data_IF_481815786102
#
_entry.id   IF_481815786102
#
_cell.length_a   1.000
_cell.length_b   1.000
_cell.length_c   1.000
_cell.angle_alpha   90.00
_cell.angle_beta   90.00
_cell.angle_gamma   90.00
#
_symmetry.space_group_name_H-M   'P 1'
#
loop_
_entity.id
_entity.type
_entity.pdbx_description
1 polymer ?
#
# COMPACT_ATOMS: atom_id res chain seq x y z
N UNK A 1 -22.41 14.72 10.32
CA UNK A 1 -21.33 14.42 11.07
C UNK A 1 -21.14 15.03 11.10
N UNK A 2 -20.99 14.36 12.14
CA UNK A 2 -19.57 14.43 12.60
C UNK A 2 -19.62 15.17 12.95
N UNK A 3 -21.01 15.32 11.98
CA UNK A 3 -19.98 15.59 12.89
C UNK A 3 -20.28 16.08 13.02
N UNK A 4 -20.52 15.65 13.42
CA UNK A 4 -19.65 15.42 14.00
C UNK A 4 -20.23 15.56 14.95
N UNK A 5 -20.50 15.18 14.84
CA UNK A 5 -19.74 15.09 15.76
C UNK A 5 -20.00 15.23 16.42
N UNK A 6 -20.87 15.07 16.79
CA UNK A 6 -19.91 14.92 17.73
C UNK A 6 -19.76 15.15 18.60
N UNK A 7 -20.62 14.43 18.72
CA UNK A 7 -20.23 14.45 19.56
C UNK A 7 -20.22 14.47 20.04
N UNK A 8 -20.87 13.95 20.40
CA UNK A 8 -20.25 14.08 20.68
C UNK A 8 -19.86 13.58 21.91
N UNK A 9 -20.77 13.24 21.80
CA UNK A 9 -20.03 12.97 21.78
C UNK A 9 -19.41 12.80 22.46
N UNK A 10 -20.28 12.05 22.16
CA UNK A 10 -19.73 12.46 22.68
C UNK A 10 -19.43 11.89 23.02
N UNK A 11 -20.11 11.65 23.60
CA UNK A 11 -19.10 11.01 23.59
C UNK A 11 -19.10 10.91 23.70
N UNK A 12 -19.54 10.44 23.62
CA UNK A 12 -18.61 9.87 23.80
C UNK A 12 -18.08 9.86 23.40
N UNK A 13 -19.41 9.79 22.77
CA UNK A 13 -18.55 9.72 23.09
C UNK A 13 -17.44 8.90 22.86
N UNK A 14 -18.02 8.73 22.24
CA UNK A 14 -17.06 9.04 21.96
C UNK A 14 -16.68 8.16 22.13
N UNK A 15 -17.12 7.80 22.05
CA UNK A 15 -16.24 7.61 22.02
C UNK A 15 -15.82 7.35 21.30
N UNK A 16 -16.12 7.58 20.98
CA UNK A 16 -14.69 7.50 20.67
C UNK A 16 -14.59 7.67 20.16
N UNK A 17 -14.77 7.62 20.49
CA UNK A 17 -14.03 7.75 19.87
C UNK A 17 -13.40 7.59 19.42
N UNK A 18 -12.93 7.52 19.56
CA UNK A 18 -12.54 7.77 18.77
C UNK A 18 -11.76 7.50 18.50
N UNK A 19 -12.64 7.50 18.35
CA UNK A 19 -11.67 7.42 17.21
C UNK A 19 -10.66 7.92 16.49
N UNK A 20 -10.49 8.38 16.96
CA UNK A 20 -9.47 8.77 16.76
C UNK A 20 -8.44 8.19 15.35
N UNK A 21 -7.63 8.90 15.02
CA UNK A 21 -7.50 8.11 13.63
C UNK A 21 -5.90 7.31 14.34
N UNK A 22 -6.46 5.87 14.97
CA UNK A 22 -5.67 4.81 15.02
C UNK A 22 -4.93 4.14 13.88
N UNK A 23 -3.31 3.79 14.15
CA UNK A 23 -2.89 2.98 13.34
C UNK A 23 -3.73 1.68 12.89
N UNK A 24 -3.81 2.00 12.07
CA UNK A 24 -4.08 0.39 11.34
C UNK A 24 -3.29 -0.43 11.13
N UNK A 25 -3.80 -1.91 10.63
CA UNK A 25 -3.22 -2.76 10.37
C UNK A 25 -3.82 -3.07 9.12
N UNK A 26 -3.24 -2.95 8.18
CA UNK A 26 -3.70 -2.48 6.75
C UNK A 26 -2.00 -3.71 6.38
N UNK A 27 -2.39 -4.34 5.63
CA UNK A 27 -1.90 -5.40 4.54
C UNK A 27 -2.14 -4.94 2.70
N UNK A 28 -1.14 -5.00 1.75
CA UNK A 28 -1.76 -5.20 0.49
C UNK A 28 -1.12 -6.72 -0.46
N UNK A 29 -1.95 -7.37 -0.81
CA UNK A 29 -1.41 -8.95 -1.63
C UNK A 29 -0.93 -8.39 -2.85
N UNK A 30 0.20 -7.88 -3.40
CA UNK A 30 0.73 -7.59 -4.92
C UNK A 30 0.73 -9.15 -5.39
N UNK A 31 0.29 -9.20 -6.76
CA UNK A 31 0.63 -10.63 -7.49
C UNK A 31 1.43 -9.74 -8.59
N UNK A 32 2.27 -10.19 -9.39
CA UNK A 32 2.76 -10.66 -10.25
C UNK A 32 2.55 -10.72 -11.57
N UNK A 33 2.22 -10.46 -12.44
CA UNK A 33 1.81 -11.02 -13.71
C UNK A 33 2.33 -10.21 -14.84
N UNK A 34 3.85 -9.53 -14.58
CA UNK A 34 3.73 -8.95 -15.81
C UNK A 34 4.76 -9.92 -16.39
N UNK A 35 4.72 -10.94 -16.58
CA UNK A 35 6.17 -11.89 -16.83
C UNK A 35 7.65 -12.32 -16.68
N UNK A 36 7.66 -10.78 -15.95
CA UNK A 36 8.92 -10.46 -15.36
C UNK A 36 9.20 -11.00 -14.03
N UNK A 37 10.77 -11.24 -13.02
CA UNK A 37 11.08 -11.10 -12.01
C UNK A 37 10.81 -9.89 -11.29
N UNK A 38 9.96 -9.33 -10.41
CA UNK A 38 10.00 -8.28 -9.77
C UNK A 38 11.52 -8.22 -8.87
N UNK A 39 12.37 -7.22 -8.72
CA UNK A 39 13.47 -7.27 -8.14
C UNK A 39 13.40 -6.37 -6.73
N UNK A 40 12.59 -4.86 -6.63
CA UNK A 40 12.54 -4.28 -5.71
C UNK A 40 11.22 -3.90 -6.04
N UNK A 41 10.36 -3.47 -4.71
CA UNK A 41 9.56 -3.39 -4.57
C UNK A 41 9.06 -2.15 -3.03
N UNK A 42 8.67 -1.12 -3.46
CA UNK A 42 8.78 0.06 -2.49
C UNK A 42 7.01 0.13 -2.29
N UNK A 43 6.71 0.58 -1.25
CA UNK A 43 5.38 0.85 -0.39
C UNK A 43 5.81 2.07 0.68
N UNK A 44 4.99 3.40 0.38
CA UNK A 44 5.26 4.27 1.10
C UNK A 44 3.58 5.03 0.61
N UNK A 45 3.47 5.41 2.31
CA UNK A 45 2.35 6.32 2.44
C UNK A 45 2.36 7.03 1.47
N UNK A 46 1.25 7.67 1.08
CA UNK A 46 0.91 9.31 0.04
C UNK A 46 1.60 10.03 0.34
N UNK A 47 1.72 10.27 1.62
CA UNK A 47 1.85 11.78 2.65
C UNK A 47 3.75 11.57 2.84
N UNK A 48 4.12 10.75 2.13
CA UNK A 48 5.50 10.67 2.37
C UNK A 48 6.03 11.38 1.17
N UNK A 49 7.07 11.94 1.13
CA UNK A 49 7.77 12.87 0.00
C UNK A 49 8.63 12.12 -1.02
N UNK A 50 9.06 10.62 -0.41
CA UNK A 50 10.16 9.83 -1.41
C UNK A 50 9.76 8.07 -1.06
N UNK A 51 10.48 7.02 -1.76
CA UNK A 51 10.14 6.18 -1.50
C UNK A 51 10.64 5.63 -0.33
N UNK A 52 10.49 4.71 0.44
CA UNK A 52 10.86 3.97 1.65
C UNK A 52 11.80 3.01 1.16
N UNK A 53 12.08 2.15 2.08
CA UNK A 53 12.84 0.72 1.85
C UNK A 53 12.09 0.02 1.32
N UNK A 54 13.27 -0.94 0.49
CA UNK A 54 12.37 -2.29 -0.08
C UNK A 54 11.75 -3.34 0.37
N UNK A 55 10.66 -3.73 0.22
CA UNK A 55 9.52 -4.64 1.39
C UNK A 55 9.73 -5.94 0.39
N UNK A 56 9.99 -6.47 -0.49
CA UNK A 56 10.30 -7.77 -0.66
C UNK A 56 11.13 -8.50 0.13
N UNK A 57 10.80 -10.05 0.38
CA UNK A 57 10.53 -10.98 1.41
C UNK A 57 11.75 -11.39 1.23
N UNK A 58 11.88 -12.81 2.23
CA UNK A 58 13.87 -12.79 2.33
C UNK A 58 14.59 -13.19 0.73
N UNK A 59 13.89 -13.45 0.40
CA UNK A 59 14.68 -13.95 -1.49
C UNK A 59 15.00 -12.63 -2.18
N UNK A 60 14.01 -11.49 -1.42
CA UNK A 60 14.19 -10.10 -2.30
C UNK A 60 13.50 -10.31 -3.51
N UNK A 61 13.19 -10.94 -4.27
CA UNK A 61 12.42 -11.26 -5.32
C UNK A 61 11.50 -11.47 -5.27
N UNK A 62 10.26 -11.22 -6.55
CA UNK A 62 8.54 -11.57 -6.62
C UNK A 62 8.57 -12.48 -8.13
N UNK A 63 8.61 -13.51 -8.22
CA UNK A 63 8.95 -14.44 -9.58
C UNK A 63 7.41 -14.28 -10.40
N UNK A 64 7.34 -14.20 -11.42
CA UNK A 64 6.03 -14.37 -12.29
C UNK A 64 4.94 -15.30 -11.37
N UNK A 65 3.54 -14.54 -11.49
CA UNK A 65 3.13 -15.40 -11.33
C UNK A 65 2.75 -15.28 -9.67
N UNK A 66 3.49 -15.06 -8.74
CA UNK A 66 3.47 -14.98 -7.16
C UNK A 66 2.90 -13.76 -6.66
N UNK A 67 2.36 -14.13 -5.37
CA UNK A 67 1.59 -13.12 -4.86
C UNK A 67 2.94 -12.62 -3.49
N UNK A 68 3.14 -11.33 -3.36
CA UNK A 68 3.95 -10.89 -2.02
C UNK A 68 2.63 -10.02 -1.01
N UNK A 69 2.64 -10.57 0.12
CA UNK A 69 1.99 -9.59 1.25
C UNK A 69 2.71 -8.25 1.46
N UNK A 70 2.47 -7.42 1.71
CA UNK A 70 3.06 -6.21 2.28
C UNK A 70 2.25 -5.79 3.87
N UNK A 71 3.01 -5.94 4.64
CA UNK A 71 2.35 -5.75 6.30
C UNK A 71 2.47 -4.52 6.19
N UNK A 72 1.44 -3.44 6.46
CA UNK A 72 1.04 -2.05 6.61
C UNK A 72 0.68 -1.32 7.78
N UNK A 73 1.04 -2.22 8.91
CA UNK A 73 0.59 -2.47 10.19
C UNK A 73 1.72 -1.33 10.80
N UNK A 74 0.77 -0.03 12.20
CA UNK A 74 1.36 1.38 12.30
C UNK A 74 1.35 2.38 11.27
N UNK A 75 0.66 2.34 10.06
CA UNK A 75 0.41 3.12 9.58
C UNK A 75 -1.05 4.29 9.15
N UNK A 76 -0.88 5.44 9.65
CA UNK A 76 -2.74 5.88 9.70
C UNK A 76 -3.44 6.59 9.02
N UNK A 77 -3.21 6.20 7.57
CA UNK A 77 -3.68 6.23 6.43
C UNK A 77 -3.65 4.68 5.82
N UNK A 78 -5.04 4.49 5.20
CA UNK A 78 -5.16 3.01 4.44
C UNK A 78 -4.48 3.51 2.73
N UNK A 79 -3.70 4.80 2.55
CA UNK A 79 -3.87 5.30 0.86
C UNK A 79 -2.32 4.87 0.98
N UNK A 80 -1.68 4.41 0.25
CA UNK A 80 0.24 3.90 -0.55
C UNK A 80 0.09 4.51 -1.64
N UNK A 81 1.40 4.80 -2.13
CA UNK A 81 1.66 4.47 -3.09
C UNK A 81 2.76 3.36 -3.42
N UNK A 82 2.88 2.81 -4.59
CA UNK A 82 3.38 1.43 -4.54
C UNK A 82 3.99 1.78 -6.10
N UNK A 83 5.48 1.27 -5.89
CA UNK A 83 6.64 1.08 -6.95
C UNK A 83 6.98 -0.11 -7.20
N UNK A 84 7.17 -0.85 -8.87
CA UNK A 84 7.48 -2.35 -8.73
C UNK A 84 8.47 -1.99 -9.52
N UNK A 85 10.14 -2.37 -9.44
CA UNK A 85 10.65 -2.85 -10.64
C UNK A 85 10.89 -3.81 -11.35
N UNK A 86 11.65 -4.64 -12.43
CA UNK A 86 11.22 -5.73 -12.56
C UNK A 86 13.23 -5.73 -13.23
N UNK A 87 13.63 -7.21 -13.55
CA UNK A 87 14.79 -7.54 -13.70
C UNK A 87 15.22 -6.70 -15.27
N UNK A 88 14.49 -5.81 -15.53
CA UNK A 88 14.82 -5.62 -16.77
C UNK A 88 15.06 -3.36 -16.47
N UNK A 89 14.71 -3.03 -15.40
CA UNK A 89 14.60 -2.12 -14.70
C UNK A 89 13.26 -1.33 -15.29
N UNK A 90 12.52 -2.22 -15.45
CA UNK A 90 11.37 -1.31 -16.42
C UNK A 90 10.67 -1.41 -14.31
N UNK A 91 9.68 -0.13 -14.27
CA UNK A 91 9.20 0.24 -13.50
C UNK A 91 7.28 0.30 -13.33
N UNK A 92 6.74 0.12 -12.13
CA UNK A 92 5.25 -0.25 -12.70
C UNK A 92 5.10 0.68 -10.96
N UNK A 93 4.04 1.99 -11.52
CA UNK A 93 3.89 2.61 -10.25
C UNK A 93 2.65 3.30 -10.26
N UNK A 94 1.87 3.25 -8.76
CA UNK A 94 0.93 2.95 -8.79
C UNK A 94 0.07 4.06 -7.56
N UNK A 95 -0.18 5.19 -7.93
CA UNK A 95 -0.33 6.19 -7.30
C UNK A 95 -1.73 5.84 -6.30
N UNK A 96 -1.95 6.24 -4.70
CA UNK A 96 -2.90 6.53 -3.82
C UNK A 96 -3.38 5.06 -4.21
N UNK A 97 -2.80 3.78 -3.39
CA UNK A 97 -3.70 2.80 -3.75
C UNK A 97 -4.80 2.76 -2.16
N UNK A 98 -6.17 2.62 -2.15
CA UNK A 98 -5.59 2.55 -1.29
C UNK A 98 -6.31 0.84 -0.94
N UNK A 99 -4.97 0.39 0.33
CA UNK A 99 -4.98 -0.84 0.52
C UNK A 99 -5.98 -1.10 1.13
N UNK A 100 -6.93 -1.07 2.19
CA UNK A 100 -8.16 -1.48 2.66
C UNK A 100 -9.03 -2.00 1.87
N UNK A 101 -9.17 -1.34 0.75
CA UNK A 101 -10.00 -1.88 -0.40
C UNK A 101 -9.29 -2.68 -1.07
N UNK A 102 -8.67 -2.74 -1.75
CA UNK A 102 -7.91 -2.99 -3.15
C UNK A 102 -6.49 -4.12 -2.45
N UNK A 103 -6.64 -5.31 -3.22
CA UNK A 103 -5.54 -6.22 -3.56
C UNK A 103 -4.73 -5.28 -4.89
N UNK A 104 -3.57 -6.08 -5.19
CA UNK A 104 -2.68 -5.02 -6.37
C UNK A 104 -2.77 -6.62 -7.08
N UNK A 105 -2.81 -6.39 -8.28
CA UNK A 105 -2.31 -7.29 -9.53
C UNK A 105 -1.61 -6.33 -10.71
N UNK A 106 -0.13 -6.35 -10.69
CA UNK A 106 0.75 -5.85 -11.82
C UNK A 106 0.40 -6.46 -13.29
N UNK A 107 0.21 -6.09 -14.01
CA UNK A 107 0.29 -6.56 -15.38
C UNK A 107 1.39 -5.71 -16.57
N UNK A 108 1.61 -6.66 -17.42
CA UNK A 108 2.51 -5.40 -18.41
C UNK A 108 1.91 -4.38 -19.41
N UNK A 109 1.18 -3.97 -19.13
CA UNK A 109 0.64 -2.83 -19.62
C UNK A 109 0.59 -1.79 -18.68
N UNK A 110 0.68 -2.43 -17.01
CA UNK A 110 1.30 -1.16 -16.08
C UNK A 110 2.04 -0.76 -15.61
N UNK A 111 3.09 -1.20 -16.72
CA UNK A 111 4.52 -0.37 -16.63
C UNK A 111 4.79 1.38 -17.25
N UNK A 112 5.69 1.74 -16.86
CA UNK A 112 5.40 3.29 -17.04
C UNK A 112 6.34 3.96 -17.87
N UNK A 113 5.51 5.02 -18.72
CA UNK A 113 5.97 5.71 -19.72
C UNK A 113 7.11 5.89 -19.40
N UNK A 114 8.45 6.00 -19.87
CA UNK A 114 9.49 7.00 -19.82
C UNK A 114 9.71 7.74 -20.82
#
# INVERSE_FOLDING_TARGET
>A
MFAKLKLAVAAAVLLCASAAAVAGDYYVDITNKTGYTITYLYVSPETSNYWEEDVLGQEGLLRPGKTQRVNLSGYKTPIFDIRLVNENDDRYTFWKVNVSEHNLTVKPDDRDDD
#
